data_IF_029748993922
#
_entry.id   IF_029748993922
#
_cell.length_a   1.000
_cell.length_b   1.000
_cell.length_c   1.000
_cell.angle_alpha   90.00
_cell.angle_beta   90.00
_cell.angle_gamma   90.00
#
_symmetry.space_group_name_H-M   'P 1'
#
loop_
_entity.id
_entity.type
_entity.pdbx_description
1 polymer ?
#
# COMPACT_ATOMS: atom_id res chain seq x y z
N UNK A 1 7.67 23.77 -41.29
CA UNK A 1 5.84 22.78 -40.90
C UNK A 1 6.41 22.96 -39.28
N UNK A 2 4.62 23.99 -38.90
CA UNK A 2 4.82 23.94 -37.55
C UNK A 2 3.73 23.36 -36.73
N UNK A 3 4.34 21.87 -35.94
CA UNK A 3 3.37 21.92 -35.49
C UNK A 3 2.43 22.24 -34.47
N UNK A 4 0.71 22.11 -34.34
CA UNK A 4 0.15 22.99 -33.54
C UNK A 4 0.26 22.30 -32.01
N UNK A 5 0.76 23.39 -31.43
CA UNK A 5 0.42 22.85 -29.68
C UNK A 5 -0.66 22.47 -28.72
N UNK A 6 -1.43 22.66 -29.52
CA UNK A 6 -2.40 21.65 -28.97
C UNK A 6 -2.69 20.07 -29.65
N UNK A 7 -1.75 19.80 -29.93
CA UNK A 7 -1.36 17.85 -30.01
C UNK A 7 -0.80 17.74 -28.59
N UNK A 8 0.13 18.63 -28.03
CA UNK A 8 1.11 18.11 -26.86
C UNK A 8 0.26 18.44 -25.61
N UNK A 9 -0.79 18.45 -25.41
CA UNK A 9 -1.72 19.04 -24.51
C UNK A 9 -2.64 17.40 -24.13
N UNK A 10 -2.81 16.85 -25.47
CA UNK A 10 -3.84 15.63 -24.95
C UNK A 10 -3.09 14.68 -25.20
N UNK A 11 -1.80 14.35 -25.14
CA UNK A 11 -1.42 13.30 -24.50
C UNK A 11 -0.65 13.36 -23.05
N UNK A 12 -0.82 14.16 -22.42
CA UNK A 12 -0.13 14.52 -20.83
C UNK A 12 -1.35 14.01 -20.06
N UNK A 13 -2.96 13.47 -20.56
CA UNK A 13 -3.61 13.41 -19.63
C UNK A 13 -4.05 12.01 -19.70
N UNK A 14 -3.58 11.15 -20.75
CA UNK A 14 -3.70 10.14 -21.26
C UNK A 14 -2.54 9.04 -19.91
N UNK A 15 -2.10 9.82 -19.10
CA UNK A 15 -0.83 9.04 -18.45
C UNK A 15 -0.93 9.46 -17.21
N UNK A 16 -2.41 9.97 -16.89
CA UNK A 16 -2.62 10.34 -15.36
C UNK A 16 -3.66 9.47 -14.56
N UNK A 17 -4.03 8.28 -15.13
CA UNK A 17 -4.87 7.39 -14.62
C UNK A 17 -4.30 5.81 -14.44
N UNK A 18 -3.35 5.76 -14.55
CA UNK A 18 -3.11 4.40 -14.27
C UNK A 18 -2.53 3.90 -12.87
N UNK A 19 -2.51 4.79 -11.62
CA UNK A 19 -2.48 4.48 -10.74
C UNK A 19 -3.63 4.48 -9.52
N UNK A 20 -5.00 3.74 -9.76
CA UNK A 20 -5.99 3.35 -9.34
C UNK A 20 -5.11 1.71 -8.21
N UNK A 21 -4.36 2.15 -7.03
CA UNK A 21 -3.72 1.22 -6.67
C UNK A 21 -4.83 -0.10 -6.05
N UNK A 22 -4.57 -1.02 -6.54
CA UNK A 22 -5.59 -1.72 -6.41
C UNK A 22 -5.06 -2.47 -5.41
N UNK A 23 -5.51 -2.31 -4.42
CA UNK A 23 -5.52 -2.69 -2.47
C UNK A 23 -5.86 -4.56 -3.03
N UNK A 24 -5.01 -5.24 -3.19
CA UNK A 24 -5.01 -6.47 -3.07
C UNK A 24 -6.20 -6.78 -2.64
N UNK A 25 -6.95 -8.06 -3.12
CA UNK A 25 -7.99 -8.66 -2.10
C UNK A 25 -7.33 -9.43 -1.75
N UNK A 26 -6.97 -10.14 -0.66
CA UNK A 26 -6.33 -11.41 0.26
C UNK A 26 -6.34 -12.44 -0.94
N UNK A 27 -5.75 -13.25 -1.15
CA UNK A 27 -5.54 -14.40 -1.90
C UNK A 27 -5.57 -15.59 -0.66
N UNK A 28 -5.58 -16.78 -0.88
CA UNK A 28 -5.39 -17.70 -0.06
C UNK A 28 -3.50 -18.17 -0.46
N UNK A 29 -3.17 -17.64 -1.38
CA UNK A 29 -1.56 -17.61 -1.90
C UNK A 29 -1.19 -16.61 -1.19
N UNK A 30 -1.72 -15.15 -1.40
CA UNK A 30 -0.89 -14.34 -0.78
C UNK A 30 -0.56 -14.11 0.37
N UNK A 31 -1.87 -14.67 1.53
CA UNK A 31 -1.76 -15.12 2.83
C UNK A 31 -0.30 -15.66 3.21
N UNK A 32 0.12 -16.67 2.53
CA UNK A 32 1.36 -17.53 3.05
C UNK A 32 2.39 -16.77 2.31
N UNK A 33 2.29 -16.03 1.70
CA UNK A 33 3.66 -15.10 1.20
C UNK A 33 4.53 -14.69 2.36
N UNK A 34 6.10 -14.83 3.17
CA UNK A 34 6.59 -14.16 3.89
C UNK A 34 6.21 -12.89 3.79
N UNK A 35 6.10 -12.10 2.85
CA UNK A 35 5.68 -10.25 2.63
C UNK A 35 4.18 -10.17 3.91
N UNK A 36 3.51 -11.46 3.86
CA UNK A 36 1.76 -11.08 4.67
C UNK A 36 2.71 -11.85 5.84
N UNK A 37 3.31 -12.31 6.15
CA UNK A 37 3.81 -13.60 7.25
C UNK A 37 4.58 -12.30 7.60
N UNK A 38 5.36 -11.05 7.49
CA UNK A 38 5.97 -10.21 8.09
C UNK A 38 5.20 -9.30 8.55
N UNK A 39 3.79 -9.09 7.77
CA UNK A 39 2.93 -7.86 8.35
C UNK A 39 1.93 -8.98 9.45
N UNK A 40 1.87 -9.87 9.56
CA UNK A 40 1.04 -10.96 10.09
C UNK A 40 1.12 -11.01 11.64
N UNK A 41 2.25 -10.27 12.04
CA UNK A 41 2.30 -10.65 13.61
C UNK A 41 1.63 -8.63 14.24
N UNK A 42 0.47 -8.37 13.56
CA UNK A 42 0.72 -6.79 13.81
C UNK A 42 -0.46 -6.89 15.11
N UNK A 43 -0.82 -7.81 15.45
CA UNK A 43 -2.47 -8.32 17.01
C UNK A 43 -1.66 -7.46 17.77
N UNK A 44 0.18 -7.80 17.73
CA UNK A 44 1.18 -7.29 19.25
C UNK A 44 1.28 -5.62 19.16
N UNK A 45 1.76 -5.29 17.74
CA UNK A 45 1.43 -3.85 17.79
C UNK A 45 0.27 -2.65 17.69
N UNK A 46 -1.07 -3.99 17.02
CA UNK A 46 -2.61 -3.14 17.14
C UNK A 46 -2.59 -3.11 18.95
N UNK A 47 -2.56 -4.33 19.37
CA UNK A 47 -2.54 -3.90 21.15
C UNK A 47 -1.93 -2.84 21.65
N UNK A 48 -0.96 -3.13 20.70
CA UNK A 48 0.61 -1.57 21.75
C UNK A 48 0.35 0.03 21.46
N UNK A 49 -0.07 -0.04 19.83
CA UNK A 49 0.22 1.69 19.58
C UNK A 49 -1.06 2.06 19.02
N UNK A 50 -2.49 1.42 18.92
CA UNK A 50 -4.00 2.03 18.49
C UNK A 50 -3.83 2.81 17.34
N UNK A 51 -3.14 2.19 15.85
CA UNK A 51 -2.76 2.39 14.78
C UNK A 51 -2.12 3.76 14.31
N UNK A 52 -0.91 3.98 15.13
CA UNK A 52 -0.18 5.26 15.04
C UNK A 52 1.19 4.93 14.12
N UNK A 53 1.79 6.08 14.08
CA UNK A 53 3.01 6.44 13.59
C UNK A 53 4.01 5.15 13.38
N UNK A 54 4.34 4.57 14.72
CA UNK A 54 4.82 3.63 15.39
C UNK A 54 4.45 2.24 14.62
N UNK A 55 3.39 1.99 14.69
CA UNK A 55 2.94 0.60 13.69
C UNK A 55 3.65 0.37 12.32
N UNK A 56 3.92 1.16 11.64
CA UNK A 56 4.81 0.99 10.57
C UNK A 56 6.14 0.33 10.70
N UNK A 57 6.74 0.79 12.16
CA UNK A 57 7.98 -0.50 12.83
C UNK A 57 7.90 -0.81 13.31
N UNK A 58 6.66 -1.62 13.16
CA UNK A 58 6.42 -2.97 13.75
C UNK A 58 6.68 -4.03 12.98
N UNK A 59 6.51 -3.23 11.08
CA UNK A 59 6.63 -4.45 9.98
C UNK A 59 7.61 -4.83 9.90
N UNK A 60 8.60 -6.33 9.72
CA UNK A 60 9.53 -6.25 9.33
C UNK A 60 9.49 -5.68 7.84
N UNK A 61 11.15 -5.45 7.81
CA UNK A 61 11.83 -4.31 6.82
C UNK A 61 12.73 -3.79 6.90
N UNK A 62 13.94 -4.03 5.69
CA UNK A 62 15.11 -2.91 5.60
C UNK A 62 14.43 -1.32 6.22
N UNK A 63 13.66 -1.08 5.38
CA UNK A 63 13.37 0.46 5.49
C UNK A 63 11.83 0.59 5.72
N UNK A 64 11.96 2.03 5.55
CA UNK A 64 10.06 2.16 5.51
C UNK A 64 9.29 1.84 4.56
N UNK A 65 10.57 2.04 3.22
CA UNK A 65 9.24 1.93 1.79
C UNK A 65 9.09 0.24 1.83
N UNK A 66 10.01 -0.45 2.23
CA UNK A 66 9.47 -2.03 2.35
C UNK A 66 8.34 -2.31 2.93
N UNK A 67 8.58 -1.59 3.94
CA UNK A 67 7.51 -2.42 5.29
C UNK A 67 6.23 -1.42 4.51
N UNK A 68 5.95 -0.07 4.40
CA UNK A 68 4.55 0.13 3.31
C UNK A 68 4.29 -0.30 2.50
N UNK A 69 5.20 -1.04 1.72
CA UNK A 69 4.92 -1.53 0.30
C UNK A 69 4.05 -3.31 1.29
N UNK A 70 4.65 -3.69 2.23
CA UNK A 70 4.18 -5.10 2.04
C UNK A 70 3.27 -5.00 3.15
N UNK A 71 3.16 -3.68 4.23
CA UNK A 71 1.77 -3.00 4.80
C UNK A 71 0.60 -2.92 3.54
N UNK A 72 0.99 -2.25 2.51
CA UNK A 72 0.03 -1.99 1.22
C UNK A 72 -0.94 -3.61 0.79
N UNK A 73 -0.26 -4.36 0.55
CA UNK A 73 -0.07 -5.63 -0.04
C UNK A 73 -0.73 -6.44 1.14
N UNK A 74 -0.97 -6.57 2.03
CA UNK A 74 -1.33 -7.46 2.74
C UNK A 74 -2.48 -6.84 3.83
N UNK A 75 -2.95 -6.09 3.69
CA UNK A 75 -3.58 -5.14 4.57
C UNK A 75 -4.89 -5.65 4.66
N UNK A 76 -5.34 -6.48 3.34
CA UNK A 76 -6.51 -7.26 3.08
C UNK A 76 -7.00 -8.34 4.08
N UNK A 77 -5.51 -8.83 4.17
CA UNK A 77 -5.53 -10.24 4.78
C UNK A 77 -5.31 -10.31 6.06
N UNK A 78 -4.95 -8.92 6.62
CA UNK A 78 -4.66 -8.63 8.34
C UNK A 78 -6.38 -8.13 8.68
N UNK A 79 -7.00 -7.09 7.95
CA UNK A 79 -8.39 -6.93 8.15
C UNK A 79 -8.75 -5.99 7.96
N UNK A 80 -10.39 -5.54 7.89
CA UNK A 80 -10.69 -4.07 7.19
C UNK A 80 -9.96 -2.64 8.29
N UNK A 81 -9.71 -2.68 9.21
CA UNK A 81 -9.40 -1.92 10.25
C UNK A 81 -7.27 -1.36 9.66
N UNK A 82 -6.71 -2.39 9.58
CA UNK A 82 -5.67 -2.49 8.88
C UNK A 82 -5.64 -1.64 7.56
N UNK A 83 -6.43 -2.40 6.52
CA UNK A 83 -6.50 -1.47 5.35
C UNK A 83 -6.57 -0.35 5.23
N UNK A 84 -7.80 0.41 5.88
CA UNK A 84 -8.21 1.40 6.64
C UNK A 84 -6.89 2.29 7.06
N UNK A 85 -6.41 2.21 7.94
CA UNK A 85 -5.00 3.26 8.11
C UNK A 85 -3.81 3.10 7.01
N UNK A 86 -4.02 1.63 6.66
CA UNK A 86 -2.94 1.89 5.54
C UNK A 86 -3.24 2.89 4.42
N UNK A 87 -4.44 2.99 3.71
CA UNK A 87 -5.09 4.21 3.10
C UNK A 87 -5.31 5.25 3.56
N UNK A 88 -5.42 6.03 4.83
CA UNK A 88 -5.29 6.90 5.72
C UNK A 88 -3.94 7.28 5.12
N UNK A 89 -3.23 6.66 5.65
CA UNK A 89 -1.59 7.21 5.67
C UNK A 89 -1.43 7.03 3.91
N UNK A 90 -1.44 7.10 3.16
CA UNK A 90 -1.42 7.00 1.94
C UNK A 90 -0.22 5.96 1.40
N UNK A 91 -0.06 4.88 1.90
CA UNK A 91 1.31 3.98 1.94
C UNK A 91 0.63 3.41 0.79
N UNK A 92 -1.03 3.04 0.58
CA UNK A 92 -1.74 2.41 -0.35
C UNK A 92 -2.79 3.67 -0.82
#
# INVERSE_FOLDING_TARGET
MKLPIALLNIALWLAATASAQQATTCTSDLVVTDDCTDVMNPIACYNQYRWNTRTLSCIEGTNDTERKRKACKCCSCIGTVMCNWVKTQKYC
#
